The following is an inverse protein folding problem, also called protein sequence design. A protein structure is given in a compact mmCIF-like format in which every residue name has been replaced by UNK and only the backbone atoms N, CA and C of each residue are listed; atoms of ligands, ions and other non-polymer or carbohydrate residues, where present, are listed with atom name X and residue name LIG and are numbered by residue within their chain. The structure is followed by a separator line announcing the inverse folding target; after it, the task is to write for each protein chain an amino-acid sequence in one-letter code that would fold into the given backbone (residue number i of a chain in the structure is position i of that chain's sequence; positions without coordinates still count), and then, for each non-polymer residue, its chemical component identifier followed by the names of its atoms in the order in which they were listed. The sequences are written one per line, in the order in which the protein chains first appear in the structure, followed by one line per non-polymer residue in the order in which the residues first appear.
data_IF_262120471682
#
_entry.id   IF_262120471682
#
_cell.length_a   1.000
_cell.length_b   1.000
_cell.length_c   1.000
_cell.angle_alpha   90.00
_cell.angle_beta   90.00
_cell.angle_gamma   90.00
#
_symmetry.space_group_name_H-M   'P 1'
#
loop_
_entity.id
_entity.type
_entity.pdbx_description
1 polymer ?
#
# COMPACT_ATOMS: atom_id res chain seq x y z
N UNK A 1 12.41 -23.17 9.99
CA UNK A 1 11.82 -22.14 9.37
C UNK A 1 10.38 -22.27 10.50
N UNK A 2 10.09 -20.92 11.53
CA UNK A 2 8.91 -20.99 12.44
C UNK A 2 7.15 -20.63 11.50
N UNK A 3 6.70 -21.30 11.64
CA UNK A 3 5.19 -21.32 10.77
C UNK A 3 4.39 -19.72 10.90
N UNK A 4 4.18 -19.41 12.69
CA UNK A 4 3.27 -18.34 13.19
C UNK A 4 4.39 -17.02 13.00
N UNK A 5 5.97 -17.07 13.26
CA UNK A 5 6.36 -15.45 12.86
C UNK A 5 6.47 -15.26 11.67
N UNK A 6 6.37 -16.20 10.48
CA UNK A 6 6.42 -16.17 9.56
C UNK A 6 4.77 -15.89 8.85
N UNK A 7 3.57 -15.52 9.70
CA UNK A 7 2.16 -15.57 9.46
C UNK A 7 1.41 -16.09 8.46
N UNK A 8 2.15 -17.74 7.90
CA UNK A 8 1.35 -18.38 7.20
C UNK A 8 -0.20 -18.80 7.15
N UNK A 9 -0.69 -18.53 8.74
CA UNK A 9 -1.96 -18.75 9.28
C UNK A 9 -2.64 -17.30 8.57
N UNK A 10 -2.29 -16.49 8.48
CA UNK A 10 -2.83 -15.22 7.98
C UNK A 10 -3.88 -15.33 6.43
N UNK A 11 -3.76 -15.64 5.49
CA UNK A 11 -4.16 -16.29 4.73
C UNK A 11 -5.33 -16.93 4.50
N UNK A 12 -5.17 -18.04 5.46
CA UNK A 12 -6.05 -18.96 6.19
C UNK A 12 -7.42 -18.62 6.55
N UNK A 13 -6.87 -17.40 7.98
CA UNK A 13 -8.19 -16.96 8.77
C UNK A 13 -8.50 -15.59 7.71
N UNK A 14 -8.16 -15.12 6.87
CA UNK A 14 -8.52 -14.36 6.17
C UNK A 14 -9.19 -15.06 5.13
N UNK A 15 -9.27 -15.96 4.26
CA UNK A 15 -10.25 -16.46 3.81
C UNK A 15 -11.40 -17.17 4.38
N UNK A 16 -11.31 -18.00 5.20
CA UNK A 16 -12.08 -17.98 6.34
C UNK A 16 -13.31 -16.79 6.34
N UNK A 17 -12.68 -15.55 7.18
CA UNK A 17 -13.42 -14.72 7.64
C UNK A 17 -14.16 -13.82 6.01
N UNK A 18 -13.89 -14.27 5.18
CA UNK A 18 -14.17 -13.13 4.04
C UNK A 18 -15.10 -14.29 3.43
N UNK A 19 -15.34 -15.68 3.50
CA UNK A 19 -16.23 -16.62 3.43
C UNK A 19 -17.61 -16.18 4.12
N UNK A 20 -17.43 -16.26 5.00
CA UNK A 20 -18.23 -16.25 6.27
C UNK A 20 -19.22 -14.63 6.13
N UNK A 21 -18.23 -13.81 6.30
CA UNK A 21 -18.81 -12.51 6.15
C UNK A 21 -19.27 -11.63 5.03
N UNK A 22 -18.10 -11.69 4.27
CA UNK A 22 -17.69 -11.18 2.58
C UNK A 22 -17.42 -9.36 3.12
N UNK A 23 -17.20 -9.18 4.42
CA UNK A 23 -16.43 -7.81 4.79
C UNK A 23 -15.49 -7.08 4.29
N UNK A 24 -15.66 -6.44 3.74
CA UNK A 24 -14.63 -5.29 3.29
C UNK A 24 -13.73 -5.05 4.06
N UNK A 25 -14.50 -4.54 5.63
CA UNK A 25 -13.69 -4.01 7.04
C UNK A 25 -12.66 -4.96 7.03
N UNK A 26 -13.45 -6.58 7.60
CA UNK A 26 -12.45 -7.58 7.63
C UNK A 26 -11.15 -8.03 6.77
N UNK A 27 -11.59 -7.75 5.96
CA UNK A 27 -10.71 -8.31 5.06
C UNK A 27 -9.26 -7.15 5.03
N UNK A 28 -9.36 -6.05 5.26
CA UNK A 28 -8.72 -4.71 5.51
C UNK A 28 -7.70 -4.92 6.40
N UNK A 29 -9.02 -5.24 7.59
CA UNK A 29 -7.98 -5.50 8.86
C UNK A 29 -7.18 -6.85 9.02
N UNK A 30 -7.03 -8.13 8.04
CA UNK A 30 -5.98 -9.05 8.04
C UNK A 30 -4.70 -8.71 6.98
N UNK A 31 -5.61 -7.87 6.05
CA UNK A 31 -3.89 -7.34 5.35
C UNK A 31 -3.33 -6.35 5.97
N UNK A 32 -3.63 -5.60 7.21
CA UNK A 32 -2.71 -4.85 8.10
C UNK A 32 -1.96 -5.68 8.79
N UNK A 33 -3.13 -7.08 9.89
CA UNK A 33 -2.50 -7.80 10.16
C UNK A 33 -1.17 -8.46 9.77
N UNK A 34 -1.15 -8.75 8.44
CA UNK A 34 0.67 -9.58 8.09
C UNK A 34 1.48 -8.81 8.24
N UNK A 35 1.35 -7.44 8.30
CA UNK A 35 2.41 -6.35 8.12
C UNK A 35 2.56 -6.52 9.67
N UNK A 36 1.53 -6.43 10.63
CA UNK A 36 1.98 -5.69 11.89
C UNK A 36 2.85 -7.12 12.94
N UNK A 37 2.69 -8.55 12.29
CA UNK A 37 3.04 -9.67 12.59
C UNK A 37 4.38 -9.53 12.02
N UNK A 38 4.76 -9.53 10.74
CA UNK A 38 5.89 -9.31 10.49
C UNK A 38 6.72 -8.46 10.79
N UNK A 39 6.25 -6.90 11.09
CA UNK A 39 7.72 -5.91 12.15
C UNK A 39 7.57 -6.83 13.59
N UNK A 40 6.43 -7.17 14.03
CA UNK A 40 6.70 -7.66 15.14
C UNK A 40 7.56 -8.67 15.76
N UNK A 41 7.98 -9.51 14.88
CA UNK A 41 8.71 -10.46 15.10
C UNK A 41 10.42 -10.51 13.97
N UNK A 42 10.37 -9.36 13.29
CA UNK A 42 11.51 -9.42 12.61
C UNK A 42 12.09 -7.98 12.28
N UNK A 43 10.88 -7.10 12.64
CA UNK A 43 11.62 -5.13 12.98
C UNK A 43 12.45 -5.24 13.33
N UNK A 44 13.56 -5.95 14.52
CA UNK A 44 14.58 -6.00 14.86
C UNK A 44 16.29 -6.28 13.83
N UNK A 45 15.50 -7.38 13.06
CA UNK A 45 16.53 -7.46 11.90
C UNK A 45 16.63 -6.67 10.52
N UNK A 46 15.81 -5.51 10.46
CA UNK A 46 16.45 -4.77 9.60
C UNK A 46 17.16 -4.00 9.96
N UNK A 47 17.80 -3.52 8.62
CA UNK A 47 18.80 -2.70 8.90
C UNK A 47 18.46 -1.47 7.76
N UNK A 48 18.29 -0.54 8.09
CA UNK A 48 17.44 0.89 7.06
C UNK A 48 18.59 1.78 7.24
N UNK A 49 19.49 1.67 7.91
CA UNK A 49 20.57 2.65 8.42
C UNK A 49 20.19 4.11 8.97
N UNK A 50 19.15 3.49 9.93
CA UNK A 50 18.76 4.22 10.98
C UNK A 50 18.65 3.85 12.34
N UNK A 51 18.32 4.84 13.38
CA UNK A 51 17.95 4.09 14.67
C UNK A 51 17.22 2.58 15.01
N UNK A 52 17.66 1.67 15.00
CA UNK A 52 16.68 0.53 14.82
C UNK A 52 14.81 0.53 15.50
N UNK A 53 15.00 1.59 17.04
CA UNK A 53 14.08 1.37 17.51
C UNK A 53 12.82 2.14 16.76
N UNK A 54 13.06 2.30 15.44
CA UNK A 54 12.44 3.04 14.25
C UNK A 54 11.61 2.20 13.41
N UNK A 55 12.22 0.82 13.40
CA UNK A 55 11.53 0.03 12.51
C UNK A 55 10.78 -0.50 12.64
N UNK A 56 10.06 -0.71 13.81
CA UNK A 56 8.47 -0.60 14.12
C UNK A 56 7.72 0.49 13.79
N UNK A 57 7.95 1.64 13.09
CA UNK A 57 7.24 2.92 13.03
C UNK A 57 7.32 2.98 11.20
N UNK A 58 8.10 2.44 10.53
CA UNK A 58 9.04 2.30 8.85
C UNK A 58 7.58 1.94 8.20
N UNK A 59 6.47 1.28 8.85
CA UNK A 59 5.23 0.49 7.71
C UNK A 59 4.35 1.49 7.87
N UNK A 60 4.04 2.50 9.25
CA UNK A 60 3.21 3.26 8.94
C UNK A 60 3.34 4.46 8.13
N UNK A 61 4.58 4.78 7.30
CA UNK A 61 4.96 6.01 6.41
C UNK A 61 4.79 5.63 4.97
N UNK A 62 4.47 4.59 4.89
CA UNK A 62 4.22 3.63 3.79
C UNK A 62 2.64 4.05 2.96
N UNK A 63 2.95 4.87 1.92
CA UNK A 63 1.50 5.25 1.42
C UNK A 63 0.14 4.37 1.29
N UNK A 64 0.63 3.06 1.14
CA UNK A 64 0.08 1.85 0.94
C UNK A 64 -0.77 1.45 2.27
N UNK A 65 -0.07 2.12 3.85
CA UNK A 65 -0.33 2.29 5.08
C UNK A 65 -2.08 3.02 4.59
N UNK A 66 -1.59 4.06 3.40
CA UNK A 66 -2.19 5.46 4.11
C UNK A 66 -3.84 4.93 2.88
N UNK A 67 -3.46 4.07 2.27
CA UNK A 67 -4.41 3.09 1.10
C UNK A 67 -5.64 2.43 2.12
N UNK A 68 -4.81 1.61 3.35
CA UNK A 68 -5.59 0.84 4.14
C UNK A 68 -6.89 2.24 5.20
N UNK A 69 -6.06 3.42 5.20
CA UNK A 69 -7.47 4.40 5.69
C UNK A 69 -8.48 4.37 4.56
N UNK A 70 -7.96 4.68 3.56
CA UNK A 70 -9.09 5.20 2.91
C UNK A 70 -10.10 4.05 2.15
N UNK A 71 -9.67 2.77 3.07
CA UNK A 71 -10.77 1.99 3.12
C UNK A 71 -11.80 1.34 4.33
N UNK A 72 -10.93 2.14 5.21
CA UNK A 72 -11.38 2.14 6.34
C UNK A 72 -12.45 3.20 6.55
N UNK A 73 -12.49 4.18 5.95
CA UNK A 73 -13.35 5.48 5.24
C UNK A 73 -14.33 5.07 4.85
N UNK A 74 -13.96 4.25 3.50
CA UNK A 74 -15.10 4.18 2.79
C UNK A 74 -15.68 2.92 3.56
N UNK A 75 -15.71 2.66 4.34
CA UNK A 75 -16.43 1.46 5.11
C UNK A 75 -17.43 2.32 5.85
N UNK A 76 -17.17 3.53 6.40
CA UNK A 76 -17.79 4.20 7.26
C UNK A 76 -18.56 5.28 6.65
N UNK A 77 -18.32 5.62 5.46
CA UNK A 77 -18.69 6.73 5.04
C UNK A 77 -18.51 6.22 3.17
N UNK A 78 -19.38 5.98 2.77
CA UNK A 78 -19.30 4.63 1.49
C UNK A 78 -19.49 6.18 0.05
N UNK A 79 -19.91 7.34 0.44
CA UNK A 79 -19.35 8.38 -0.41
C UNK A 79 -18.02 8.84 -0.39
N UNK A 80 -17.60 8.48 -0.08
CA UNK A 80 -15.83 7.98 -0.07
C UNK A 80 -15.14 7.17 -1.13
N UNK A 81 -16.11 5.56 -1.47
CA UNK A 81 -15.54 4.42 -1.91
C UNK A 81 -14.52 5.31 -3.23
N UNK A 82 -15.21 6.48 -4.14
CA UNK A 82 -14.41 6.93 -5.07
C UNK A 82 -12.78 7.34 -4.69
N UNK A 83 -12.43 7.99 -3.68
CA UNK A 83 -11.23 8.23 -3.48
C UNK A 83 -10.49 7.20 -2.79
N UNK A 84 -10.79 6.22 -2.18
CA UNK A 84 -10.64 4.97 -1.83
C UNK A 84 -10.14 4.07 -3.46
N UNK A 85 -11.18 3.97 -4.37
CA UNK A 85 -10.67 3.59 -5.61
C UNK A 85 -9.22 4.00 -6.02
N UNK A 86 -9.47 5.29 -6.24
CA UNK A 86 -7.99 5.99 -6.54
C UNK A 86 -6.81 5.96 -5.69
N UNK A 87 -6.71 5.63 -4.91
CA UNK A 87 -5.97 5.46 -3.50
C UNK A 87 -5.41 4.43 -3.96
N UNK A 88 -6.24 2.94 -3.84
CA UNK A 88 -6.02 2.03 -4.34
C UNK A 88 -5.09 1.77 -5.52
N UNK A 89 -5.69 2.63 -6.53
CA UNK A 89 -5.37 2.36 -8.39
C UNK A 89 -4.14 2.69 -7.98
N UNK A 90 -3.69 3.86 -7.63
CA UNK A 90 -2.23 4.81 -7.49
C UNK A 90 -0.99 3.96 -6.89
N UNK A 91 -1.63 3.17 -5.65
CA UNK A 91 -0.51 2.10 -4.80
C UNK A 91 -0.34 0.99 -5.69
N UNK A 92 -1.54 0.27 -6.41
CA UNK A 92 -1.12 -0.70 -7.18
C UNK A 92 -0.41 -0.54 -8.17
N UNK A 93 -0.97 -0.04 -8.95
CA UNK A 93 -0.27 0.46 -10.59
C UNK A 93 1.36 1.05 -10.53
N UNK A 94 1.56 1.98 -9.23
CA UNK A 94 2.47 2.76 -9.11
C UNK A 94 3.80 1.21 -8.49
N UNK A 95 3.06 0.75 -7.94
CA UNK A 95 4.13 -0.57 -7.64
C UNK A 95 4.56 -1.23 -9.02
N UNK A 96 3.68 -1.64 -9.77
CA UNK A 96 3.65 -2.87 -10.82
C UNK A 96 4.55 -1.84 -11.97
N UNK A 97 4.19 -0.48 -12.28
CA UNK A 97 5.37 0.55 -13.01
C UNK A 97 6.51 0.33 -12.55
N UNK A 98 6.92 0.76 -11.06
CA UNK A 98 7.93 0.79 -10.69
C UNK A 98 8.95 -0.53 -10.65
N UNK A 99 8.16 -1.48 -10.86
CA UNK A 99 8.79 -2.61 -10.55
C UNK A 99 9.47 -3.69 -11.77
N UNK A 100 8.16 -3.19 -13.06
CA UNK A 100 8.58 -4.19 -13.75
C UNK A 100 8.99 -2.89 -15.23
N UNK A 101 8.70 -1.65 -15.12
CA UNK A 101 9.14 -0.15 -16.52
C UNK A 101 10.72 0.02 -15.46
N UNK A 102 10.61 0.43 -14.22
CA UNK A 102 11.67 0.88 -13.89
C UNK A 102 12.95 -0.10 -13.34
N UNK A 103 12.37 -1.43 -12.90
CA UNK A 103 13.45 -2.25 -12.38
C UNK A 103 13.87 -1.85 -10.77
N UNK A 104 12.83 -1.32 -10.25
CA UNK A 104 13.06 -0.58 -8.72
C UNK A 104 12.30 -2.01 -7.94
N UNK A 105 14.12 -2.24 -7.10
CA UNK A 105 13.95 -3.29 -6.01
C UNK A 105 13.13 -3.15 -4.65
N UNK A 106 12.29 -4.15 -4.42
CA UNK A 106 11.74 -3.57 -3.16
C UNK A 106 12.55 -3.56 -1.58
N UNK A 107 12.12 -2.40 -1.09
CA UNK A 107 13.38 -1.76 0.06
C UNK A 107 12.94 -2.77 0.91
N UNK A 108 12.24 -3.69 1.16
CA UNK A 108 12.35 -4.29 2.43
C UNK A 108 12.73 -5.81 3.20
N UNK A 109 13.66 -6.02 2.10
CA UNK A 109 14.55 -7.68 2.29
C UNK A 109 14.97 -7.95 3.23
N UNK A 110 14.78 -8.76 4.21
CA UNK A 110 15.57 -9.43 5.31
C UNK A 110 16.15 -10.84 4.72
N UNK A 111 17.54 -10.95 4.93
CA UNK A 111 18.01 -12.02 5.13
C UNK A 111 18.96 -12.75 6.48
N UNK A 112 17.39 -13.24 6.71
CA UNK A 112 17.47 -13.96 8.02
C UNK A 112 16.82 -16.04 7.90
N UNK A 113 17.46 -16.56 8.70
CA UNK A 113 17.13 -18.40 8.97
C UNK A 113 15.44 -18.51 8.83
N UNK A 114 15.25 -17.80 10.24
CA UNK A 114 13.51 -17.88 10.26
C UNK A 114 12.68 -16.86 9.48
N UNK A 115 13.14 -16.23 8.50
CA UNK A 115 12.15 -15.52 7.30
C UNK A 115 12.19 -16.22 5.88
N UNK A 116 10.89 -16.41 5.85
CA UNK A 116 11.01 -17.04 4.15
C UNK A 116 10.54 -16.04 3.29
N UNK A 117 11.70 -15.95 2.42
CA UNK A 117 11.41 -14.46 1.55
C UNK A 117 11.00 -14.95 0.64
N UNK A 118 10.51 -15.70 -0.12
CA UNK A 118 9.53 -16.33 -1.30
C UNK A 118 8.16 -15.68 -0.68
N UNK A 119 7.73 -15.89 0.83
CA UNK A 119 6.58 -15.73 1.48
C UNK A 119 5.96 -14.35 1.68
N UNK A 120 7.48 -13.67 1.86
CA UNK A 120 7.51 -12.25 1.76
C UNK A 120 6.82 -11.46 0.71
N UNK A 121 7.90 -11.80 -0.36
CA UNK A 121 7.85 -11.31 -1.81
C UNK A 121 6.40 -12.20 -2.08
N UNK A 122 5.43 -12.90 -2.12
CA UNK A 122 4.29 -13.01 -2.52
C UNK A 122 3.43 -12.62 -1.77
N UNK A 123 3.52 -12.16 -0.57
CA UNK A 123 2.76 -10.91 0.41
C UNK A 123 2.78 -9.95 -0.10
N UNK A 124 3.97 -9.75 -0.57
CA UNK A 124 3.99 -7.82 -1.11
C UNK A 124 3.79 -7.66 -2.13
N UNK A 125 3.45 -8.86 -3.11
CA UNK A 125 2.63 -8.51 -4.63
C UNK A 125 0.99 -8.69 -4.03
N UNK A 126 0.81 -9.92 -3.19
CA UNK A 126 -0.71 -9.86 -2.29
C UNK A 126 -0.81 -8.61 -1.83
N UNK A 127 -0.02 -7.88 -0.94
CA UNK A 127 -0.79 -6.72 -0.41
C UNK A 127 -1.00 -5.61 -1.77
N UNK A 128 -0.01 -5.11 -2.82
CA UNK A 128 -1.06 -4.07 -3.63
C UNK A 128 -1.84 -4.86 -4.76
N UNK A 129 -1.93 -5.72 -4.55
CA UNK A 129 -3.11 -6.13 -5.25
C UNK A 129 -4.69 -6.20 -5.17
N UNK A 130 -4.37 -7.04 -3.60
CA UNK A 130 -5.67 -7.60 -2.59
C UNK A 130 -6.66 -6.40 -2.63
N UNK A 131 -6.10 -5.27 -1.54
CA UNK A 131 -6.97 -3.87 -1.29
C UNK A 131 -7.34 -3.40 -2.50
N UNK A 132 -7.34 -2.62 -4.08
CA UNK A 132 -7.57 -2.39 -5.15
C UNK A 132 -8.71 -3.83 -5.04
N UNK A 133 -8.05 -4.71 -5.25
CA UNK A 133 -9.60 -5.67 -5.55
C UNK A 133 -10.83 -5.92 -4.77
N UNK A 134 -10.44 -5.65 -3.16
CA UNK A 134 -11.78 -5.53 -2.51
C UNK A 134 -12.37 -4.12 -3.01
N UNK A 135 -11.76 -3.03 -3.03
CA UNK A 135 -12.60 -1.90 -3.12
C UNK A 135 -13.22 -2.37 -4.57
N UNK A 136 -12.62 -2.69 -5.62
CA UNK A 136 -13.59 -2.45 -6.74
C UNK A 136 -14.79 -3.80 -6.19
N UNK A 137 -14.78 -5.08 -6.07
CA UNK A 137 -15.69 -5.66 -5.09
C UNK A 137 -16.89 -4.83 -4.76
N UNK A 138 -16.47 -3.64 -3.98
CA UNK A 138 -17.35 -2.85 -2.61
C UNK A 138 -18.06 -1.72 -3.77
N UNK A 139 -16.93 -1.62 -4.70
CA UNK A 139 -17.72 -0.34 -5.48
C UNK A 139 -18.77 -1.17 -6.23
N UNK A 140 -19.06 -2.87 -7.07
CA UNK A 140 -20.02 -3.33 -7.47
C UNK A 140 -21.61 -3.52 -7.11
N UNK A 141 -21.20 -3.06 -5.51
CA UNK A 141 -22.25 -3.19 -4.72
C UNK A 141 -22.89 -1.89 -4.24
N UNK A 142 -22.04 -0.85 -4.87
CA UNK A 142 -22.36 0.17 -4.02
C UNK A 142 -23.28 1.45 -5.22
N UNK A 143 -23.91 2.54 -4.84
CA UNK A 143 -24.31 3.71 -5.87
C UNK A 143 -22.82 4.61 -6.01
N UNK A 144 -21.78 4.24 -6.69
CA UNK A 144 -20.57 5.20 -6.58
C UNK A 144 -20.65 6.23 -7.69
N UNK A 145 -19.99 7.51 -7.84
CA UNK A 145 -20.23 8.48 -8.52
C UNK A 145 -18.65 9.00 -8.56
N UNK A 146 -18.03 9.11 -9.78
CA UNK A 146 -17.00 9.72 -9.97
C UNK A 146 -17.32 11.27 -10.05
N UNK A 147 -16.93 12.60 -10.13
CA UNK A 147 -16.48 13.71 -9.85
C UNK A 147 -15.73 14.38 -9.38
N UNK A 148 -15.80 15.61 -9.80
CA UNK A 148 -14.43 16.39 -9.58
C UNK A 148 -13.96 16.19 -8.01
N UNK A 149 -15.23 16.00 -7.05
CA UNK A 149 -14.42 16.17 -5.83
C UNK A 149 -13.81 15.15 -5.64
N UNK A 150 -14.11 14.19 -5.90
CA UNK A 150 -13.39 12.44 -5.93
C UNK A 150 -11.85 12.45 -6.18
N UNK A 151 -11.76 13.56 -7.28
CA UNK A 151 -10.57 13.62 -7.93
C UNK A 151 -9.90 14.52 -7.35
N UNK A 152 -10.22 15.80 -7.23
CA UNK A 152 -9.79 16.68 -6.07
C UNK A 152 -9.02 15.70 -4.48
N UNK A 153 -10.17 15.37 -4.10
CA UNK A 153 -9.78 14.88 -2.86
C UNK A 153 -8.12 13.70 -2.69
N UNK A 154 -8.38 13.12 -3.91
CA UNK A 154 -7.23 12.12 -4.54
C UNK A 154 -5.77 12.81 -4.46
N UNK A 155 -6.18 13.76 -5.10
CA UNK A 155 -4.81 14.78 -5.29
C UNK A 155 -4.40 15.73 -3.54
N UNK A 156 -5.29 15.94 -2.76
CA UNK A 156 -5.24 16.34 -1.26
C UNK A 156 -4.64 15.60 -0.69
N UNK A 157 -5.53 13.72 -0.73
CA UNK A 157 -4.96 12.80 0.00
C UNK A 157 -3.51 12.48 -0.07
N UNK A 158 -3.10 12.77 -1.53
CA UNK A 158 -1.60 12.46 -2.30
C UNK A 158 -0.27 13.32 -1.57
N UNK A 159 -0.80 14.27 -1.53
CA UNK A 159 0.32 15.73 -1.09
C UNK A 159 0.22 15.76 0.19
N UNK A 160 -1.50 15.81 1.29
CA UNK A 160 -1.34 15.64 2.35
C UNK A 160 -0.70 14.32 3.23
N UNK A 161 -0.56 13.33 2.85
CA UNK A 161 0.99 12.28 2.78
C UNK A 161 2.33 12.65 2.90
N UNK A 162 2.48 13.29 1.34
CA UNK A 162 3.36 13.22 1.39
C UNK A 162 4.46 14.76 1.78
N UNK A 163 3.65 15.52 2.64
CA UNK A 163 3.79 16.75 3.12
C UNK A 163 4.06 16.25 4.83
N UNK A 164 2.52 15.36 4.82
CA UNK A 164 2.72 15.40 6.71
C UNK A 164 3.17 14.26 7.40
N UNK A 165 3.92 12.97 6.44
CA UNK A 165 4.39 11.97 7.13
C UNK A 165 5.61 11.44 6.18
N UNK A 166 5.66 11.48 4.80
CA UNK A 166 6.67 11.44 4.08
C UNK A 166 7.81 12.13 4.19
N UNK A 167 7.92 14.30 4.24
CA UNK A 167 9.09 14.96 4.43
C UNK A 167 8.84 14.65 5.72
N UNK A 168 8.64 14.67 7.03
CA UNK A 168 9.07 14.69 7.90
C UNK A 168 9.71 13.49 8.00
N UNK A 169 9.55 11.84 7.79
CA UNK A 169 10.42 10.86 7.73
C UNK A 169 11.61 10.70 7.15
N UNK A 170 11.69 11.37 6.05
CA UNK A 170 12.86 11.81 5.14
C UNK A 170 13.87 12.60 5.72
N UNK A 171 13.14 13.76 6.20
CA UNK A 171 14.11 14.66 7.01
C UNK A 171 14.71 14.10 8.41
N UNK A 172 13.72 13.46 9.04
CA UNK A 172 14.44 12.58 10.31
C UNK A 172 15.17 11.37 10.11
N UNK A 173 15.09 10.45 9.63
CA UNK A 173 15.48 9.26 9.01
C UNK A 173 16.72 9.34 8.43
N UNK A 174 16.54 10.15 6.85
CA UNK A 174 17.70 9.47 5.64
C UNK A 174 17.47 8.57 5.25
N UNK A 175 15.84 7.98 5.10
CA UNK A 175 15.29 6.74 4.39
C UNK A 175 14.22 7.54 3.47
N UNK A 176 14.71 6.63 2.34
CA UNK A 176 13.98 7.66 1.11
C UNK A 176 12.01 6.66 1.10
N UNK A 177 11.88 5.61 1.84
CA UNK A 177 10.94 4.74 1.91
C UNK A 177 10.64 3.88 0.65
N UNK A 178 10.80 4.45 -0.19
CA UNK A 178 10.91 3.92 -1.80
C UNK A 178 12.57 4.08 -2.55
N UNK A 179 12.33 2.62 -3.24
CA UNK A 179 13.67 2.11 -4.08
C UNK A 179 13.70 3.54 -4.84
N UNK A 180 13.30 3.93 -5.70
CA UNK A 180 12.66 4.82 -6.61
C UNK A 180 13.70 6.16 -6.42
N UNK A 181 13.41 6.72 -5.35
CA UNK A 181 13.88 8.06 -5.01
C UNK A 181 15.43 7.86 -4.42
N UNK A 182 16.19 6.72 -4.00
CA UNK A 182 17.64 6.01 -4.37
C UNK A 182 18.57 5.91 -5.58
N UNK A 183 17.59 5.34 -5.97
CA UNK A 183 18.23 4.07 -7.08
C UNK A 183 17.68 4.92 -8.83
N UNK A 184 17.07 5.69 -9.20
CA UNK A 184 16.75 6.48 -10.13
C UNK A 184 17.72 7.97 -10.73
N UNK A 185 18.36 7.55 -11.73
CA UNK A 185 19.13 8.84 -12.29
C UNK A 185 18.24 9.83 -12.03
N UNK A 186 18.43 11.44 -12.22
CA UNK A 186 17.65 12.34 -12.08
C UNK A 186 16.28 12.66 -13.08
N UNK A 187 16.78 12.32 -14.47
CA UNK A 187 16.01 12.32 -15.42
C UNK A 187 14.90 11.13 -14.90
N UNK A 188 14.96 9.95 -15.02
CA UNK A 188 14.07 8.82 -14.77
C UNK A 188 13.33 8.88 -13.73
N UNK A 189 14.29 9.80 -12.62
CA UNK A 189 12.99 10.43 -11.51
C UNK A 189 12.17 11.18 -12.23
N UNK A 190 12.10 12.04 -13.08
CA UNK A 190 11.41 13.13 -13.26
C UNK A 190 10.01 12.33 -14.34
N UNK A 191 10.43 11.72 -15.01
CA UNK A 191 9.42 10.59 -15.81
C UNK A 191 8.87 9.50 -15.06
N UNK A 192 9.33 9.22 -13.89
CA UNK A 192 8.67 8.51 -13.03
C UNK A 192 7.86 9.25 -12.10
N UNK A 193 7.88 10.18 -11.71
CA UNK A 193 7.32 11.13 -11.09
C UNK A 193 5.73 11.88 -12.12
N UNK A 194 6.22 11.66 -13.34
CA UNK A 194 5.36 12.54 -14.27
C UNK A 194 4.49 11.24 -14.66
N UNK A 195 4.78 9.85 -14.44
CA UNK A 195 3.99 9.20 -14.60
C UNK A 195 3.08 8.39 -13.17
N UNK A 196 3.37 9.01 -12.28
CA UNK A 196 2.57 9.22 -10.99
C UNK A 196 1.72 10.08 -11.08
N UNK A 197 2.01 10.90 -11.54
CA UNK A 197 0.55 12.12 -11.79
C UNK A 197 -0.57 11.72 -13.46
N UNK A 198 0.32 11.02 -13.82
CA UNK A 198 -0.39 10.25 -14.66
C UNK A 198 -1.74 8.74 -14.20
N UNK A 199 -0.88 7.85 -13.62
CA UNK A 199 -1.39 7.56 -13.06
C UNK A 199 -2.71 8.10 -11.74
N UNK A 200 -2.72 9.01 -11.30
CA UNK A 200 -3.39 9.96 -10.18
C UNK A 200 -4.55 9.92 -11.17
N UNK A 201 -4.03 10.53 -11.92
CA UNK A 201 -4.85 11.67 -13.20
C UNK A 201 -6.02 10.53 -13.34
N UNK A 202 -5.63 9.42 -14.42
CA UNK A 202 -6.14 8.45 -14.68
C UNK A 202 -7.38 7.37 -14.21
N UNK A 203 -6.48 7.71 -12.56
CA UNK A 203 -7.36 6.46 -11.53
C UNK A 203 -9.15 7.04 -11.89
N UNK A 204 -9.46 8.34 -11.68
CA UNK A 204 -10.90 8.67 -11.63
C UNK A 204 -11.16 8.65 -12.80
N UNK A 205 -11.21 8.43 -14.29
CA UNK A 205 -11.41 8.01 -15.86
C UNK A 205 -11.49 6.32 -15.40
N UNK A 206 -10.77 5.75 -15.15
CA UNK A 206 -11.04 4.58 -15.23
C UNK A 206 -12.31 3.89 -13.75
N UNK A 207 -11.74 5.03 -12.97
CA UNK A 207 -13.21 4.23 -11.80
C UNK A 207 -14.61 4.50 -12.55
N UNK A 208 -14.49 5.71 -13.27
CA UNK A 208 -16.00 6.29 -14.37
C UNK A 208 -16.10 5.36 -15.08
N UNK A 209 -15.61 4.60 -15.97
CA UNK A 209 -15.88 3.12 -16.93
C UNK A 209 -15.91 2.53 -15.84
N UNK A 210 -15.62 2.03 -14.93
CA UNK A 210 -15.98 1.05 -14.12
C UNK A 210 -17.42 0.42 -13.60
N UNK A 211 -18.05 1.50 -13.37
CA UNK A 211 -19.12 2.01 -12.77
C UNK A 211 -20.70 2.35 -13.75
#
# INVERSE_FOLDING_TARGET
MNWLKNGFYIPVFHILSFKSSCSFLLSTLWNQFYTINYFFWFSKHYDFGFPKKYNQLKQLVNFTYSGNYAMYLAYFFPTFLPVCHNIQFIITFSYWVGKFFYNCADTDEIYHPEVSNKYVKWWSYVGHVLPYYLCLNEMKKSVVVFDWNSFLFTYLWSYAWLITIYIPWRSLTGDPVYSMLKELPPRKLIEYLITIHLIIGSSNVVGKMLV
#
